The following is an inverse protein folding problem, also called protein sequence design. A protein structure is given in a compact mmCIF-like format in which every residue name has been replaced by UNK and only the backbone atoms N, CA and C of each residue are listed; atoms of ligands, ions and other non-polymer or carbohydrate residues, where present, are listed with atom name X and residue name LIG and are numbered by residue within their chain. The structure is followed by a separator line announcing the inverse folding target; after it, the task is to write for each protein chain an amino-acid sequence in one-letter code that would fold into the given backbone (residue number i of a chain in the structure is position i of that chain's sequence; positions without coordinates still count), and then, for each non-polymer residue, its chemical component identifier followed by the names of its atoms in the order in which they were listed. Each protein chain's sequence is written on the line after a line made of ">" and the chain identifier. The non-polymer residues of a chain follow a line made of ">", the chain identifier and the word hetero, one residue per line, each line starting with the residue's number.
data_IF_981735752946
#
_entry.id   IF_981735752946
#
_cell.length_a   1.000
_cell.length_b   1.000
_cell.length_c   1.000
_cell.angle_alpha   90.00
_cell.angle_beta   90.00
_cell.angle_gamma   90.00
#
_symmetry.space_group_name_H-M   'P 1'
#
loop_
_entity.id
_entity.type
_entity.pdbx_description
1 polymer ?
#
# COMPACT_ATOMS: atom_id res chain seq x y z
N UNK A 1 -27.80 2.73 1.11
CA UNK A 1 -26.41 2.28 1.12
C UNK A 1 -25.71 2.75 0.25
N UNK A 2 -24.60 3.85 0.81
CA UNK A 2 -23.70 4.38 -0.81
C UNK A 2 -22.29 3.73 -0.87
N UNK A 3 -22.28 2.96 -2.22
CA UNK A 3 -20.81 2.27 -2.54
C UNK A 3 -20.13 2.93 -3.10
N UNK A 4 -19.96 4.48 -3.14
CA UNK A 4 -19.32 5.05 -3.91
C UNK A 4 -18.63 5.63 -3.23
N UNK A 5 -16.88 5.88 -3.55
CA UNK A 5 -15.74 6.62 -2.44
C UNK A 5 -16.51 7.90 -1.91
N UNK A 6 -15.82 8.37 -1.09
CA UNK A 6 -15.94 9.71 -0.64
C UNK A 6 -14.93 10.58 -1.64
N UNK A 7 -14.59 11.92 -1.50
CA UNK A 7 -14.07 12.51 -2.21
C UNK A 7 -12.33 12.75 -2.03
N UNK A 8 -12.07 12.16 -0.61
CA UNK A 8 -10.94 12.03 -0.13
C UNK A 8 -10.48 10.53 -0.59
N UNK A 9 -11.07 9.47 -0.56
CA UNK A 9 -10.62 8.47 -1.22
C UNK A 9 -10.48 8.41 -2.60
N UNK A 10 -11.24 8.98 -3.21
CA UNK A 10 -11.18 9.67 -4.77
C UNK A 10 -9.86 10.33 -5.32
N UNK A 11 -9.33 11.40 -4.11
CA UNK A 11 -8.54 12.24 -4.49
C UNK A 11 -6.97 11.36 -4.27
N UNK A 12 -7.30 10.71 -3.38
CA UNK A 12 -6.11 10.06 -2.72
C UNK A 12 -5.56 8.89 -4.07
N UNK A 13 -6.83 7.72 -4.79
CA UNK A 13 -6.38 7.18 -5.62
C UNK A 13 -5.80 7.84 -7.01
N UNK A 14 -6.66 9.07 -7.33
CA UNK A 14 -6.02 10.10 -7.99
C UNK A 14 -4.72 10.80 -7.78
N UNK A 15 -4.09 10.69 -6.80
CA UNK A 15 -2.83 10.94 -6.53
C UNK A 15 -1.82 10.01 -7.14
N UNK A 16 -2.22 8.71 -6.35
CA UNK A 16 -1.43 7.65 -6.86
C UNK A 16 -1.67 7.30 -8.10
N UNK A 17 -2.65 7.88 -8.88
CA UNK A 17 -2.55 7.79 -10.61
C UNK A 17 -1.26 8.28 -11.11
N UNK A 18 -1.37 9.55 -10.89
CA UNK A 18 -0.77 10.57 -11.08
C UNK A 18 1.06 10.61 -10.92
N UNK A 19 0.86 10.05 -9.77
CA UNK A 19 2.65 9.94 -9.36
C UNK A 19 3.21 8.46 -9.82
N UNK A 20 1.99 7.18 -10.09
CA UNK A 20 2.74 6.18 -10.60
C UNK A 20 2.87 6.49 -12.65
N UNK A 21 1.76 7.16 -12.67
CA UNK A 21 1.80 7.36 -14.47
C UNK A 21 3.21 8.17 -14.73
N UNK A 22 3.81 8.55 -13.43
CA UNK A 22 5.20 9.35 -13.81
C UNK A 22 6.26 8.67 -13.78
N UNK A 23 6.56 7.56 -12.97
CA UNK A 23 6.84 7.03 -12.84
C UNK A 23 7.87 5.72 -13.59
N UNK A 24 7.83 5.74 -14.72
CA UNK A 24 7.78 4.55 -16.10
C UNK A 24 7.72 3.54 -15.46
N UNK A 25 6.94 3.02 -14.77
CA UNK A 25 6.78 1.26 -14.09
C UNK A 25 6.81 0.11 -15.45
N UNK A 26 6.76 0.29 -16.57
CA UNK A 26 7.07 -0.41 -17.37
C UNK A 26 8.55 -1.18 -17.77
N UNK A 27 8.93 -0.03 -17.89
CA UNK A 27 10.55 0.29 -17.25
C UNK A 27 10.96 -0.64 -16.22
N UNK A 28 10.55 0.12 -14.78
CA UNK A 28 10.99 -0.76 -13.32
C UNK A 28 10.32 -1.99 -13.44
N UNK A 29 9.31 -2.62 -14.41
CA UNK A 29 9.02 -4.19 -14.61
C UNK A 29 9.65 -4.66 -15.40
N UNK A 30 10.08 -4.67 -16.16
CA UNK A 30 11.04 -4.83 -17.22
C UNK A 30 12.44 -5.41 -16.34
N UNK A 31 13.01 -4.27 -16.32
CA UNK A 31 14.20 -4.41 -15.62
C UNK A 31 14.49 -5.35 -13.68
N UNK A 32 13.40 -5.57 -13.19
CA UNK A 32 12.78 -6.74 -12.15
C UNK A 32 12.76 -7.66 -13.02
N UNK A 33 12.22 -7.79 -13.87
CA UNK A 33 12.47 -9.56 -14.30
C UNK A 33 13.54 -9.58 -15.20
N UNK A 34 14.36 -8.88 -15.44
CA UNK A 34 15.91 -9.11 -15.78
C UNK A 34 16.72 -9.31 -14.29
N UNK A 35 15.86 -9.07 -13.31
CA UNK A 35 16.86 -9.32 -12.22
C UNK A 35 17.45 -8.05 -11.12
N UNK A 36 17.28 -6.70 -12.31
CA UNK A 36 17.60 -5.48 -11.70
C UNK A 36 16.95 -4.59 -11.10
N UNK A 37 16.26 -4.97 -9.48
CA UNK A 37 15.32 -4.68 -8.81
C UNK A 37 15.62 -3.33 -8.69
N UNK A 38 16.74 -2.14 -8.63
CA UNK A 38 17.31 -0.38 -8.34
C UNK A 38 15.76 0.13 -8.55
N UNK A 39 15.34 0.25 -10.14
CA UNK A 39 14.23 1.26 -10.59
C UNK A 39 12.36 0.73 -9.65
N UNK A 40 12.55 -0.34 -9.31
CA UNK A 40 11.40 -0.93 -9.21
C UNK A 40 11.66 -0.79 -7.44
N UNK A 41 13.03 -0.52 -7.00
CA UNK A 41 13.17 -0.17 -5.02
C UNK A 41 12.75 1.40 -4.72
N UNK A 42 13.62 2.26 -6.31
CA UNK A 42 12.70 3.52 -6.09
C UNK A 42 11.52 3.59 -6.20
N UNK A 43 10.69 3.42 -7.08
CA UNK A 43 9.42 3.07 -7.53
C UNK A 43 8.48 3.03 -5.96
N UNK A 44 9.05 2.08 -5.03
CA UNK A 44 8.74 1.53 -3.75
C UNK A 44 8.80 2.34 -2.64
N UNK A 45 9.59 3.19 -2.66
CA UNK A 45 10.11 4.38 -1.51
C UNK A 45 9.18 5.50 -2.12
N UNK A 46 8.75 5.97 -3.27
CA UNK A 46 7.84 7.23 -3.59
C UNK A 46 6.64 6.87 -3.18
N UNK A 47 5.97 5.32 -3.43
CA UNK A 47 4.75 4.89 -2.63
C UNK A 47 4.61 4.52 -1.21
N UNK A 48 6.02 4.64 -0.50
CA UNK A 48 6.30 4.58 0.84
C UNK A 48 5.95 5.56 1.43
N UNK A 49 7.01 6.38 0.86
CA UNK A 49 7.03 8.37 1.35
C UNK A 49 5.21 9.04 0.99
N UNK A 50 4.41 7.99 -0.04
CA UNK A 50 3.10 8.50 -0.09
C UNK A 50 2.34 7.47 0.59
N UNK A 51 2.72 7.34 2.01
CA UNK A 51 2.31 6.68 3.09
C UNK A 51 1.39 5.17 2.57
N UNK A 52 1.50 4.76 1.75
CA UNK A 52 0.62 3.25 1.48
C UNK A 52 0.98 2.39 2.54
N UNK A 53 1.62 1.84 2.67
CA UNK A 53 2.40 0.86 3.32
C UNK A 53 1.91 1.03 4.70
N UNK A 54 1.48 2.70 5.34
CA UNK A 54 1.14 2.88 6.80
C UNK A 54 -0.38 2.97 6.81
N UNK A 55 -1.15 2.39 5.64
CA UNK A 55 -2.86 2.03 5.67
C UNK A 55 -2.70 0.78 6.54
N UNK A 56 -2.18 -0.10 6.52
CA UNK A 56 -2.61 -1.21 7.32
C UNK A 56 -1.55 -1.68 8.58
N UNK A 57 -0.89 -0.64 8.84
CA UNK A 57 0.20 -0.72 9.60
C UNK A 57 -1.06 -0.41 11.41
N UNK A 58 -0.72 -0.71 12.32
CA UNK A 58 -1.19 -0.27 13.87
C UNK A 58 -0.63 1.12 14.18
N UNK A 59 -1.65 1.84 14.51
CA UNK A 59 -1.17 3.39 14.94
C UNK A 59 -0.01 3.45 16.08
N UNK A 60 -0.26 1.96 16.88
CA UNK A 60 1.61 2.44 17.86
C UNK A 60 2.84 1.84 17.09
N UNK A 61 3.02 1.77 15.73
CA UNK A 61 4.05 1.71 14.93
C UNK A 61 4.15 2.93 14.36
N UNK A 62 3.24 3.93 14.34
CA UNK A 62 2.86 5.10 13.51
C UNK A 62 2.03 4.75 11.67
N UNK A 63 1.05 3.68 12.44
CA UNK A 63 0.44 3.84 11.29
C UNK A 63 -0.66 4.34 11.18
N UNK A 64 -1.40 4.23 10.48
CA UNK A 64 -3.11 4.85 10.31
C UNK A 64 -4.40 4.10 10.62
N UNK A 65 -3.54 2.64 10.97
CA UNK A 65 -4.90 1.81 11.24
C UNK A 65 -5.15 1.19 10.32
N UNK A 66 -6.62 0.28 10.38
CA UNK A 66 -6.97 -0.65 9.59
C UNK A 66 -7.55 0.53 8.17
N UNK A 67 -7.32 0.72 7.22
CA UNK A 67 -8.57 1.72 6.55
C UNK A 67 -8.59 1.06 4.94
N UNK A 68 -9.64 -0.52 5.12
CA UNK A 68 -9.12 -1.60 4.03
C UNK A 68 -9.97 -0.73 2.82
N UNK A 69 -11.04 0.22 2.67
CA UNK A 69 -11.34 1.30 1.50
C UNK A 69 -9.74 2.25 1.33
N UNK A 70 -9.31 2.80 1.86
CA UNK A 70 -8.42 3.16 0.95
C UNK A 70 -7.01 2.13 1.19
N UNK A 71 -6.98 1.41 1.15
CA UNK A 71 -5.99 0.52 1.39
C UNK A 71 -6.52 -0.26 -0.36
N UNK A 72 -7.40 -0.88 -0.55
CA UNK A 72 -8.35 -1.06 -1.70
C UNK A 72 -8.09 -0.24 -2.42
N UNK A 73 -8.03 0.99 -2.81
CA UNK A 73 -7.88 2.03 -3.36
C UNK A 73 -6.72 2.20 -4.07
N UNK A 74 -5.52 2.20 -3.05
CA UNK A 74 -4.54 2.17 -3.33
C UNK A 74 -3.60 0.78 -3.91
N UNK A 75 -4.85 -0.24 -3.70
CA UNK A 75 -3.82 -1.53 -4.38
C UNK A 75 -4.90 -1.72 -5.92
N UNK A 76 -5.86 -1.14 -5.79
CA UNK A 76 -6.23 -0.73 -7.62
C UNK A 76 -5.64 0.28 -8.49
N UNK A 77 -4.85 0.83 -7.67
CA UNK A 77 -4.07 1.69 -8.67
C UNK A 77 -2.38 0.98 -8.75
N UNK A 78 -1.97 0.83 -7.87
CA UNK A 78 -0.76 0.07 -7.90
C UNK A 78 -0.90 -1.14 -8.85
N UNK A 79 -1.82 -1.89 -8.83
CA UNK A 79 -2.25 -3.01 -9.93
C UNK A 79 -2.33 -2.55 -11.82
N UNK A 80 -2.96 -1.35 -11.39
CA UNK A 80 -3.17 -0.31 -13.37
C UNK A 80 -2.01 -0.26 -13.40
N UNK A 81 -1.32 0.07 -12.78
CA UNK A 81 0.22 0.69 -13.04
C UNK A 81 1.36 -0.59 -12.95
N UNK A 82 0.75 -1.77 -13.02
CA UNK A 82 1.32 -3.28 -12.71
C UNK A 82 3.63 -2.95 -11.64
N UNK A 83 2.72 -2.21 -10.47
CA UNK A 83 4.39 -1.91 -9.70
C UNK A 83 4.73 -3.61 -9.35
N UNK A 84 5.82 -3.58 -9.60
CA UNK A 84 6.52 -4.94 -9.22
C UNK A 84 6.93 -4.89 -7.28
N UNK A 85 7.06 -6.04 -7.33
CA UNK A 85 7.42 -6.87 -5.70
C UNK A 85 6.38 -6.73 -4.89
N UNK A 86 6.82 -7.01 -3.86
CA UNK A 86 6.02 -8.30 -2.83
C UNK A 86 4.93 -7.07 -1.85
N UNK A 87 4.10 -6.55 -2.80
CA UNK A 87 3.32 -5.45 -1.64
C UNK A 87 2.30 -5.97 -0.71
N UNK A 88 1.52 -6.80 -1.72
CA UNK A 88 0.29 -7.38 -0.99
C UNK A 88 0.96 -7.96 0.24
N UNK A 89 2.01 -9.11 0.19
CA UNK A 89 2.67 -9.42 1.11
C UNK A 89 3.24 -8.52 2.57
N UNK A 90 3.47 -7.77 2.13
CA UNK A 90 4.23 -6.35 2.91
C UNK A 90 3.01 -6.13 3.64
N UNK A 91 2.13 -5.40 3.39
CA UNK A 91 1.03 -5.14 4.02
C UNK A 91 0.19 -6.25 4.38
N UNK A 92 0.13 -7.29 4.25
CA UNK A 92 -0.46 -8.34 4.57
C UNK A 92 0.35 -8.59 6.23
N UNK A 93 1.22 -8.46 6.25
CA UNK A 93 2.75 -9.20 7.38
C UNK A 93 2.18 -7.73 8.37
N UNK A 94 2.23 -6.47 7.64
CA UNK A 94 2.07 -5.21 8.89
C UNK A 94 0.87 -5.28 9.72
N UNK A 95 -0.01 -6.19 8.90
CA UNK A 95 -1.28 -6.27 9.95
C UNK A 95 -0.98 -6.96 11.10
N UNK A 96 -0.13 -8.22 11.33
CA UNK A 96 0.30 -8.67 12.29
C UNK A 96 1.55 -7.90 13.38
N UNK A 97 2.16 -7.15 13.22
CA UNK A 97 2.19 -5.92 14.02
C UNK A 97 1.60 -5.84 15.41
N UNK A 98 0.46 -6.13 15.20
CA UNK A 98 -0.67 -5.31 16.43
C UNK A 98 -1.21 -7.05 16.79
N UNK A 99 -0.55 -8.06 17.01
CA UNK A 99 -0.61 -9.04 17.28
C UNK A 99 -1.97 -10.03 16.34
N UNK A 100 -1.85 -11.51 16.77
CA UNK A 100 -3.04 -12.37 16.00
C UNK A 100 -4.24 -12.17 16.62
N UNK A 101 -5.08 -11.87 15.51
CA UNK A 101 -6.48 -11.76 15.53
C UNK A 101 -6.76 -12.76 16.46
N UNK A 102 -7.62 -11.93 17.67
CA UNK A 102 -7.83 -12.38 18.88
C UNK A 102 -7.28 -13.03 20.06
N UNK A 103 -5.71 -12.46 20.26
CA UNK A 103 -4.60 -12.25 21.57
C UNK A 103 -4.89 -11.15 22.34
N UNK A 104 -5.68 -9.78 21.92
CA UNK A 104 -5.94 -8.52 21.81
C UNK A 104 -6.68 -8.26 23.63
N UNK A 105 -7.48 -9.47 24.04
CA UNK A 105 -8.54 -9.26 24.91
C UNK A 105 -8.01 -9.95 26.28
N UNK A 106 -6.77 -11.18 25.96
CA UNK A 106 -5.97 -11.69 27.12
C UNK A 106 -4.66 -11.19 27.49
N UNK A 107 -4.90 -9.73 27.51
CA UNK A 107 -3.82 -9.57 28.72
C UNK A 107 -4.18 -8.40 29.50
N UNK A 108 -5.72 -8.15 29.78
CA UNK A 108 -6.07 -7.35 30.32
C UNK A 108 -6.48 -7.75 32.04
N UNK A 109 -6.24 -9.39 32.09
CA UNK A 109 -6.85 -9.68 33.47
C UNK A 109 -5.78 -9.99 34.34
#
# INVERSE_FOLDING_TARGET
>A
MKFLLDDEQTEFGRTLDRMLAAADTPAAVRAWGAGDTGPGRALWKRIADAGVFALAVPEEYEGMGPLPVELAVAFIELGRHAVPGPLVETVAASVLLGGPAGCADSAAA
#
